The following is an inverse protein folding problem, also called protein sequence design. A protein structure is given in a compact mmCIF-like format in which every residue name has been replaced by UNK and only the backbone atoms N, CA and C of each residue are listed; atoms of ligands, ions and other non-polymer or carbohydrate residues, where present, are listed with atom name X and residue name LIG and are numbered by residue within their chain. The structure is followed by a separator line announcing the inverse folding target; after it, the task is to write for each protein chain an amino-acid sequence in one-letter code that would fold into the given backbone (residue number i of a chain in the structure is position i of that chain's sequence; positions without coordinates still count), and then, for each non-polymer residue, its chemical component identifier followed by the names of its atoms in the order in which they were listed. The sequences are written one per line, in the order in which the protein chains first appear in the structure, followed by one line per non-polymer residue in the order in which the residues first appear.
data_IF_124766369598
#
_entry.id   IF_124766369598
#
_cell.length_a   1.000
_cell.length_b   1.000
_cell.length_c   1.000
_cell.angle_alpha   90.00
_cell.angle_beta   90.00
_cell.angle_gamma   90.00
#
_symmetry.space_group_name_H-M   'P 1'
#
loop_
_entity.id
_entity.type
_entity.pdbx_description
1 polymer ?
#
# COMPACT_ATOMS: atom_id res chain seq x y z
N UNK A 1 -18.18 12.04 -5.79
CA UNK A 1 -18.02 11.81 -7.67
C UNK A 1 -18.80 10.30 -7.50
N UNK A 2 -18.27 9.31 -7.37
CA UNK A 2 -18.65 7.96 -7.52
C UNK A 2 -20.64 8.00 -6.98
N UNK A 3 -20.10 8.43 -5.71
CA UNK A 3 -21.92 8.41 -4.89
C UNK A 3 -22.79 8.30 -5.53
N UNK A 4 -22.58 9.62 -6.25
CA UNK A 4 -23.97 10.50 -7.07
C UNK A 4 -24.14 10.07 -8.25
N UNK A 5 -23.58 9.10 -8.93
CA UNK A 5 -23.44 8.67 -9.89
C UNK A 5 -23.58 7.21 -10.29
N UNK A 6 -23.48 7.06 -11.62
CA UNK A 6 -23.59 5.55 -12.00
C UNK A 6 -22.58 4.99 -12.78
N UNK A 7 -21.03 5.46 -11.75
CA UNK A 7 -20.08 5.20 -12.06
C UNK A 7 -19.52 4.49 -11.33
N UNK A 8 -18.25 3.47 -11.89
CA UNK A 8 -17.50 2.62 -10.71
C UNK A 8 -15.88 2.70 -10.97
N UNK A 9 -15.50 2.59 -9.76
CA UNK A 9 -13.92 2.63 -9.69
C UNK A 9 -12.91 1.90 -9.41
N UNK A 10 -11.76 1.73 -9.92
CA UNK A 10 -10.97 0.63 -9.50
C UNK A 10 -9.66 0.99 -8.45
N UNK A 11 -9.86 0.43 -7.43
CA UNK A 11 -9.03 0.77 -6.09
C UNK A 11 -8.12 -0.38 -5.80
N UNK A 12 -6.83 -0.78 -5.10
CA UNK A 12 -6.44 -1.40 -4.58
C UNK A 12 -7.23 -1.81 -3.80
N UNK A 13 -7.34 -3.15 -3.02
CA UNK A 13 -7.83 -3.39 -2.30
C UNK A 13 -7.83 -3.06 -0.55
N UNK A 14 -6.69 -2.60 0.21
CA UNK A 14 -7.01 -2.15 1.15
C UNK A 14 -7.33 -0.70 1.13
N UNK A 15 -7.52 0.06 -0.13
CA UNK A 15 -8.02 1.45 0.18
C UNK A 15 -9.74 1.38 0.03
N UNK A 16 -10.03 0.59 -1.00
CA UNK A 16 -10.98 -0.13 -1.31
C UNK A 16 -11.86 -0.22 0.25
N UNK A 17 -11.46 -0.77 0.90
CA UNK A 17 -11.67 -1.56 1.82
C UNK A 17 -11.81 -0.11 3.52
N UNK A 18 -10.69 0.31 2.94
CA UNK A 18 -10.38 1.37 3.94
C UNK A 18 -11.69 2.76 3.78
N UNK A 19 -12.07 3.65 2.40
CA UNK A 19 -12.81 3.96 2.01
C UNK A 19 -14.27 3.75 2.14
N UNK A 20 -14.34 2.50 2.01
CA UNK A 20 -15.97 1.81 2.30
C UNK A 20 -16.41 1.57 3.87
N UNK A 21 -15.71 1.62 4.66
CA UNK A 21 -15.74 1.84 5.97
C UNK A 21 -17.47 2.06 6.60
N UNK A 22 -17.75 3.05 6.24
CA UNK A 22 -19.51 3.22 6.14
C UNK A 22 -20.29 2.50 5.41
N UNK A 23 -19.73 1.12 4.52
CA UNK A 23 -20.89 0.60 4.10
C UNK A 23 -21.46 1.09 2.89
N UNK A 24 -21.11 2.44 2.10
CA UNK A 24 -21.87 3.51 1.47
C UNK A 24 -21.87 2.69 -0.09
N UNK A 25 -21.24 1.77 0.05
CA UNK A 25 -20.24 1.34 -1.57
C UNK A 25 -20.37 -0.23 -1.64
N UNK A 26 -20.64 -0.86 -2.84
CA UNK A 26 -21.06 -2.26 -3.07
C UNK A 26 -18.90 -2.60 -3.28
N UNK A 27 -17.89 -3.20 -2.94
CA UNK A 27 -17.14 -4.00 -3.26
C UNK A 27 -17.29 -5.34 -4.21
N UNK A 28 -16.55 -4.83 -5.45
CA UNK A 28 -16.96 -6.15 -6.53
C UNK A 28 -15.54 -6.54 -6.87
N UNK A 29 -15.44 -7.90 -6.62
CA UNK A 29 -14.02 -8.57 -7.52
C UNK A 29 -14.12 -7.94 -8.91
N UNK A 30 -12.49 -7.49 -9.58
CA UNK A 30 -12.83 -7.80 -10.86
C UNK A 30 -12.90 -8.80 -11.56
N UNK A 31 -13.25 -9.13 -12.93
CA UNK A 31 -13.06 -9.93 -13.72
C UNK A 31 -12.13 -10.55 -13.90
N UNK A 32 -11.22 -10.30 -13.30
CA UNK A 32 -9.96 -10.65 -14.09
C UNK A 32 -8.86 -10.80 -13.02
N UNK A 33 -7.63 -11.45 -13.24
CA UNK A 33 -6.46 -11.53 -11.64
C UNK A 33 -5.71 -10.31 -12.31
N UNK A 34 -5.66 -8.64 -11.48
CA UNK A 34 -4.69 -7.88 -11.55
C UNK A 34 -3.52 -8.24 -11.71
N UNK A 35 -2.55 -7.78 -12.17
CA UNK A 35 -0.86 -7.92 -11.37
C UNK A 35 -0.76 -7.48 -10.27
N UNK A 36 0.17 -8.53 -8.84
CA UNK A 36 0.06 -7.48 -7.41
C UNK A 36 0.76 -6.16 -8.03
N UNK A 37 0.52 -5.92 -6.70
CA UNK A 37 0.86 -4.08 -6.40
C UNK A 37 1.86 -4.06 -5.59
N UNK A 38 3.31 -4.02 -5.97
CA UNK A 38 4.67 -3.55 -5.14
C UNK A 38 4.54 -2.31 -4.43
N UNK A 39 4.38 -2.13 -3.06
CA UNK A 39 4.84 -0.86 -2.41
C UNK A 39 6.47 -0.54 -2.16
N UNK A 40 6.51 0.12 -1.99
CA UNK A 40 8.11 0.67 -1.75
C UNK A 40 8.57 1.84 -1.14
N UNK A 41 9.85 1.42 -0.04
CA UNK A 41 10.03 2.39 0.51
C UNK A 41 11.46 3.35 -0.53
N UNK A 42 11.58 4.31 -0.19
CA UNK A 42 12.33 4.98 -1.22
C UNK A 42 13.24 6.10 -0.20
N UNK A 43 14.57 6.17 -0.20
CA UNK A 43 15.58 6.80 0.48
C UNK A 43 16.14 7.22 -0.55
N UNK A 44 16.48 8.82 -0.38
CA UNK A 44 17.42 9.20 -1.46
C UNK A 44 18.79 9.03 -1.09
N UNK A 45 19.92 8.61 -2.30
CA UNK A 45 20.92 7.99 -1.43
C UNK A 45 22.34 8.44 -0.59
N UNK A 46 21.94 10.11 -0.72
CA UNK A 46 22.71 11.32 -0.19
C UNK A 46 22.17 10.98 1.49
N UNK A 47 21.11 10.52 2.57
CA UNK A 47 20.75 9.66 3.38
C UNK A 47 20.88 8.51 3.78
N UNK A 48 21.98 7.62 3.08
CA UNK A 48 21.93 5.99 3.62
C UNK A 48 22.71 5.86 4.81
N UNK A 49 23.03 7.27 5.27
CA UNK A 49 23.92 7.29 5.89
C UNK A 49 23.54 8.09 7.30
N UNK A 50 22.00 8.75 7.35
CA UNK A 50 21.23 9.41 8.34
C UNK A 50 20.87 8.39 9.52
N UNK A 51 20.76 8.10 10.57
CA UNK A 51 20.68 7.11 11.83
C UNK A 51 18.94 7.44 11.96
N UNK A 52 18.29 8.90 11.68
CA UNK A 52 17.02 8.99 11.46
C UNK A 52 15.91 8.28 10.60
N UNK A 53 16.76 8.46 9.49
CA UNK A 53 16.39 8.19 7.77
C UNK A 53 16.13 6.49 7.80
N UNK A 54 17.52 5.78 8.36
CA UNK A 54 17.28 4.63 8.35
C UNK A 54 16.31 4.32 9.82
N UNK A 55 16.11 4.50 11.09
CA UNK A 55 15.08 4.16 11.94
C UNK A 55 13.74 4.20 11.43
N UNK A 56 13.24 5.67 11.31
CA UNK A 56 12.29 5.50 10.06
C UNK A 56 11.81 5.08 9.38
N UNK A 57 12.45 4.08 8.30
CA UNK A 57 12.94 3.40 7.13
C UNK A 57 12.18 2.13 7.65
N UNK A 58 13.23 1.70 9.03
CA UNK A 58 13.08 0.53 9.36
C UNK A 58 11.58 -0.09 10.25
N UNK A 59 11.21 1.06 10.74
CA UNK A 59 9.56 1.49 11.26
C UNK A 59 8.85 0.97 10.41
N UNK A 60 8.73 2.11 9.33
CA UNK A 60 7.49 1.68 8.32
C UNK A 60 7.21 0.36 7.72
N UNK A 61 8.63 -0.04 7.57
CA UNK A 61 8.86 -1.88 7.04
C UNK A 61 8.27 -2.97 8.19
N UNK A 62 8.69 -2.08 8.99
CA UNK A 62 8.18 -3.15 10.42
C UNK A 62 6.17 -3.37 10.85
N UNK A 63 5.98 -1.85 10.27
CA UNK A 63 4.51 -1.48 10.96
C UNK A 63 3.88 -2.34 9.58
N UNK A 64 4.22 -1.98 8.38
CA UNK A 64 3.22 -2.31 6.84
C UNK A 64 3.51 -3.08 6.46
N UNK A 65 5.15 -3.66 6.43
CA UNK A 65 5.14 -5.13 5.64
C UNK A 65 4.44 -6.21 5.80
N UNK A 66 4.04 -7.06 4.83
CA UNK A 66 3.19 -8.02 5.06
C UNK A 66 4.00 -9.22 6.01
N UNK A 67 3.26 -10.29 6.55
CA UNK A 67 3.84 -11.08 7.75
C UNK A 67 4.17 -12.03 6.72
N UNK A 68 5.68 -12.38 7.14
CA UNK A 68 6.70 -13.24 6.00
C UNK A 68 7.60 -12.27 5.16
N UNK A 69 7.48 -10.98 5.28
CA UNK A 69 8.37 -10.20 4.18
C UNK A 69 9.91 -10.16 5.64
N UNK A 70 10.79 -10.91 5.59
CA UNK A 70 12.19 -11.26 5.94
C UNK A 70 12.99 -9.67 5.17
N UNK A 71 13.83 -9.47 5.86
CA UNK A 71 14.16 -7.71 5.21
C UNK A 71 15.58 -8.86 4.70
N UNK A 72 15.34 -9.37 3.28
CA UNK A 72 16.54 -10.32 2.88
C UNK A 72 17.26 -9.11 1.87
N UNK A 73 18.61 -8.71 2.39
CA UNK A 73 19.82 -8.73 1.37
C UNK A 73 19.20 -6.65 0.73
N UNK A 74 19.42 -6.17 0.53
CA UNK A 74 20.52 -4.71 -0.28
C UNK A 74 22.01 -5.56 -0.11
N UNK A 75 22.27 -5.54 -1.36
CA UNK A 75 24.23 -5.30 -1.77
C UNK A 75 23.71 -4.05 -2.64
#
# INVERSE_FOLDING_TARGET
MVRNTDLAVIFPEFLSRRFNKAGEFQLMSLPFDPPPIEVKVHTHPRFNNDLGVKWLRSLIVAVFAPEGTSAASGL
#
